data_IF_486095217652
#
_entry.id   IF_486095217652
#
_cell.length_a   1.000
_cell.length_b   1.000
_cell.length_c   1.000
_cell.angle_alpha   90.00
_cell.angle_beta   90.00
_cell.angle_gamma   90.00
#
_symmetry.space_group_name_H-M   'P 1'
#
loop_
_entity.id
_entity.type
_entity.pdbx_description
1 polymer ?
#
# COMPACT_ATOMS: atom_id res chain seq x y z
N UNK A 1 10.53 7.54 16.13
CA UNK A 1 10.83 6.66 17.03
C UNK A 1 9.96 6.77 18.35
N UNK A 2 9.51 7.58 19.02
CA UNK A 2 8.21 7.53 19.76
C UNK A 2 6.90 7.32 19.13
N UNK A 3 6.68 8.09 18.36
CA UNK A 3 5.02 7.30 17.85
C UNK A 3 4.71 6.18 17.70
N UNK A 4 5.79 5.23 16.50
CA UNK A 4 6.11 4.01 16.45
C UNK A 4 5.86 3.34 17.55
N UNK A 5 7.04 3.35 18.26
CA UNK A 5 7.06 2.59 19.51
C UNK A 5 5.88 2.82 20.04
N UNK A 6 4.94 3.50 20.69
CA UNK A 6 3.89 3.47 21.24
C UNK A 6 2.78 2.94 20.68
N UNK A 7 2.76 2.68 19.45
CA UNK A 7 1.80 1.94 18.71
C UNK A 7 2.18 0.61 18.64
N UNK A 8 3.21 -0.10 18.79
CA UNK A 8 3.64 -1.21 18.75
C UNK A 8 2.74 -2.45 19.96
N UNK A 9 2.71 -1.64 21.06
CA UNK A 9 1.82 -2.41 22.07
C UNK A 9 0.60 -2.65 21.49
N UNK A 10 -0.60 -1.96 20.63
CA UNK A 10 -1.39 -2.42 20.36
C UNK A 10 -1.62 -3.41 19.33
N UNK A 11 -0.03 -4.09 18.72
CA UNK A 11 -0.56 -5.60 18.06
C UNK A 11 -0.58 -6.67 18.76
N UNK A 12 -1.37 -7.01 18.91
CA UNK A 12 -1.90 -8.34 19.47
C UNK A 12 -1.13 -9.60 19.45
N UNK A 13 -0.88 -10.79 19.74
CA UNK A 13 -0.07 -11.77 19.68
C UNK A 13 -0.60 -12.69 18.46
N UNK A 14 -1.65 -12.50 17.78
CA UNK A 14 -2.16 -13.10 16.75
C UNK A 14 -1.52 -12.35 15.58
N UNK A 15 -1.06 -11.54 15.72
CA UNK A 15 -0.85 -9.91 14.82
C UNK A 15 -2.12 -9.22 14.50
N UNK A 16 -3.23 -9.15 14.90
CA UNK A 16 -4.48 -8.18 14.96
C UNK A 16 -4.10 -6.88 15.68
N UNK A 17 -4.56 -5.88 15.37
CA UNK A 17 -4.65 -4.67 16.07
C UNK A 17 -5.73 -4.06 16.99
N UNK A 18 -5.49 -3.70 18.11
CA UNK A 18 -6.52 -3.18 18.52
C UNK A 18 -6.14 -1.59 18.89
N UNK A 19 -7.31 -0.70 18.46
CA UNK A 19 -6.76 0.89 17.99
C UNK A 19 -6.77 1.50 18.90
N UNK A 20 -5.79 2.32 19.51
CA UNK A 20 -5.91 2.96 20.84
C UNK A 20 -7.05 3.94 20.77
N UNK A 21 -8.05 4.45 20.09
CA UNK A 21 -9.50 5.00 20.32
C UNK A 21 -10.01 4.09 20.84
N UNK A 22 -10.27 2.97 20.91
CA UNK A 22 -11.19 2.22 21.74
C UNK A 22 -12.23 1.90 20.10
N UNK A 23 -12.40 2.43 18.89
CA UNK A 23 -13.04 1.95 18.03
C UNK A 23 -12.88 0.59 17.27
N UNK A 24 -13.93 0.16 16.88
CA UNK A 24 -13.85 -1.40 16.14
C UNK A 24 -12.87 -1.54 15.44
N UNK A 25 -11.40 -2.97 15.68
CA UNK A 25 -10.72 -2.90 14.37
C UNK A 25 -11.24 -2.91 12.75
N UNK A 26 -10.08 -2.42 12.74
CA UNK A 26 -10.33 -2.38 10.84
C UNK A 26 -9.58 -3.51 9.95
N UNK A 27 -10.50 -4.24 9.56
CA UNK A 27 -10.05 -5.15 8.22
C UNK A 27 -8.50 -4.93 8.09
N UNK A 28 -8.16 -3.70 7.78
CA UNK A 28 -6.74 -3.83 6.92
C UNK A 28 -6.14 -3.36 8.19
N UNK A 29 -6.39 -3.21 9.44
CA UNK A 29 -4.81 -2.71 10.48
C UNK A 29 -3.51 -3.42 10.40
N UNK A 30 -3.58 -5.07 10.43
CA UNK A 30 -2.61 -5.82 9.63
C UNK A 30 -1.77 -5.08 9.23
N UNK A 31 -2.24 -5.25 8.00
CA UNK A 31 -1.70 -4.61 6.45
C UNK A 31 -0.88 -3.04 6.65
N UNK A 32 -1.53 -2.41 7.60
CA UNK A 32 -0.96 -0.58 8.01
C UNK A 32 0.32 -1.13 8.81
N UNK A 33 0.04 -2.11 10.21
CA UNK A 33 0.98 -2.28 10.73
C UNK A 33 2.41 -2.25 9.51
N UNK A 34 2.21 -3.78 9.53
CA UNK A 34 3.41 -4.34 8.55
C UNK A 34 3.81 -3.12 7.74
N UNK A 35 3.29 -2.71 6.99
CA UNK A 35 3.88 -1.54 5.95
C UNK A 35 4.59 -0.37 6.99
N UNK A 36 4.00 -0.02 7.85
CA UNK A 36 4.33 1.15 9.13
C UNK A 36 6.15 0.32 9.32
N UNK A 37 6.01 -0.71 10.05
CA UNK A 37 7.10 -1.44 10.76
C UNK A 37 8.49 -1.69 9.57
N UNK A 38 7.69 -1.97 8.38
CA UNK A 38 8.95 -2.54 7.44
C UNK A 38 9.69 -1.19 6.73
N UNK A 39 8.98 -0.02 6.84
CA UNK A 39 9.26 1.45 6.32
C UNK A 39 10.29 2.05 7.39
N UNK A 40 9.74 1.58 8.72
CA UNK A 40 10.86 1.84 9.69
C UNK A 40 12.35 0.94 9.66
N UNK A 41 11.98 -0.09 9.86
CA UNK A 41 13.27 -1.23 9.38
C UNK A 41 13.96 -0.32 7.88
N UNK A 42 13.41 -0.08 6.80
CA UNK A 42 14.08 0.08 5.81
C UNK A 42 14.95 1.67 6.04
N UNK A 43 14.33 2.85 6.87
CA UNK A 43 14.97 3.90 7.12
C UNK A 43 15.91 3.45 8.01
N UNK A 44 15.75 3.04 8.74
CA UNK A 44 16.54 3.17 10.01
C UNK A 44 18.01 1.44 10.35
N UNK A 45 17.50 0.72 9.43
CA UNK A 45 17.93 -1.07 9.51
C UNK A 45 17.86 -1.12 11.46
N UNK A 46 16.86 -1.03 11.78
CA UNK A 46 16.39 -1.13 13.33
C UNK A 46 15.92 -2.86 13.64
N UNK A 47 16.24 -3.67 13.90
CA UNK A 47 15.79 -4.98 14.06
C UNK A 47 15.04 -5.02 14.99
N UNK A 48 14.74 -4.13 16.06
CA UNK A 48 13.89 -4.17 17.65
C UNK A 48 13.69 -2.76 17.91
N UNK A 49 12.81 -2.38 18.57
CA UNK A 49 12.12 -0.95 18.89
C UNK A 49 11.05 -1.09 19.86
N UNK A 50 11.50 -0.65 21.01
CA UNK A 50 10.54 -0.54 22.32
C UNK A 50 10.94 -1.86 22.91
N UNK A 51 11.80 -2.71 22.50
CA UNK A 51 11.60 -4.48 23.20
C UNK A 51 11.02 -5.12 22.49
N UNK A 52 10.59 -4.87 20.91
CA UNK A 52 9.74 -5.52 19.95
C UNK A 52 10.68 -6.02 19.18
N UNK A 53 10.36 -7.12 18.37
CA UNK A 53 11.28 -7.92 17.43
C UNK A 53 10.39 -7.42 16.17
N UNK A 54 11.17 -6.36 15.21
CA UNK A 54 10.58 -6.20 14.38
C UNK A 54 9.92 -6.97 13.14
N UNK A 55 10.80 -8.08 13.11
CA UNK A 55 10.80 -9.10 11.84
C UNK A 55 9.40 -10.20 12.37
N UNK A 56 9.38 -10.44 13.77
CA UNK A 56 7.90 -11.38 14.32
C UNK A 56 6.98 -10.59 14.13
N UNK A 57 7.19 -8.97 14.90
CA UNK A 57 6.01 -8.45 14.06
C UNK A 57 5.19 -8.11 13.00
N UNK A 58 5.97 -7.71 12.29
CA UNK A 58 5.50 -8.10 11.04
C UNK A 58 5.18 -9.35 10.29
N UNK A 59 5.80 -10.44 10.86
CA UNK A 59 5.29 -11.61 10.41
C UNK A 59 4.02 -12.11 10.89
N UNK A 60 3.75 -11.38 11.89
CA UNK A 60 2.44 -11.72 12.50
C UNK A 60 1.27 -10.97 11.92
N UNK A 61 1.65 -9.98 11.62
CA UNK A 61 0.67 -8.95 10.97
C UNK A 61 0.62 -8.97 9.45
N UNK A 62 1.72 -9.70 8.62
CA UNK A 62 1.38 -10.60 7.29
C UNK A 62 0.53 -11.49 7.58
N UNK A 63 0.58 -12.36 8.09
CA UNK A 63 -0.16 -14.00 8.49
C UNK A 63 -1.57 -13.33 9.38
N UNK A 64 -1.69 -12.77 10.12
CA UNK A 64 -3.21 -11.71 10.39
C UNK A 64 -4.11 -11.76 9.25
N UNK A 65 -3.13 -10.39 8.18
CA UNK A 65 -3.91 -10.25 7.02
C UNK A 65 -4.12 -11.24 6.38
N UNK A 66 -3.41 -11.99 6.02
CA UNK A 66 -3.32 -12.93 4.78
C UNK A 66 -4.74 -14.24 5.05
N UNK A 67 -4.98 -14.26 6.25
CA UNK A 67 -6.57 -15.38 7.05
C UNK A 67 -7.58 -14.40 7.11
N UNK A 68 -7.64 -13.01 6.95
CA UNK A 68 -8.71 -12.56 7.14
C UNK A 68 -9.72 -12.43 6.39
N UNK A 69 -10.93 -12.96 6.30
CA UNK A 69 -12.07 -13.60 5.35
C UNK A 69 -12.19 -12.42 4.69
N UNK A 70 -12.73 -11.11 5.56
CA UNK A 70 -12.59 -9.90 4.59
C UNK A 70 -11.12 -9.05 3.48
N UNK A 71 -10.55 -9.87 3.51
CA UNK A 71 -9.26 -9.42 2.79
C UNK A 71 -9.65 -8.02 2.35
N UNK A 72 -9.60 -7.30 3.04
CA UNK A 72 -9.37 -5.58 2.21
C UNK A 72 -8.25 -5.81 1.08
N UNK A 73 -8.22 -5.42 -0.17
CA UNK A 73 -7.69 -5.51 -1.04
C UNK A 73 -6.26 -4.22 -0.33
N UNK A 74 -6.62 -3.14 0.06
CA UNK A 74 -5.70 -2.35 0.87
C UNK A 74 -4.98 -2.97 1.69
N UNK A 75 -5.25 -4.14 2.91
CA UNK A 75 -4.62 -4.74 3.92
C UNK A 75 -3.51 -5.59 3.28
N UNK A 76 -4.02 -6.11 2.13
CA UNK A 76 -2.79 -6.92 2.06
C UNK A 76 -1.90 -6.36 0.16
N UNK A 77 -2.26 -5.62 0.05
CA UNK A 77 -1.37 -4.68 -0.75
C UNK A 77 -0.80 -4.25 0.46
N UNK A 78 -0.60 -3.53 1.50
CA UNK A 78 0.38 -3.04 2.46
C UNK A 78 0.86 -3.92 3.20
N UNK A 79 -0.02 -5.04 3.50
CA UNK A 79 1.25 -6.28 3.78
C UNK A 79 2.22 -6.58 3.43
N UNK A 80 1.72 -6.49 1.82
CA UNK A 80 3.03 -7.03 0.89
C UNK A 80 4.21 -6.53 0.85
N UNK A 81 3.71 -5.00 0.79
CA UNK A 81 4.71 -4.18 0.39
C UNK A 81 5.68 -3.82 2.13
N UNK A 82 5.19 -4.17 3.37
CA UNK A 82 5.99 -3.92 4.25
C UNK A 82 6.69 -5.51 4.32
N UNK A 83 6.29 -6.25 4.18
CA UNK A 83 6.95 -7.57 3.76
C UNK A 83 8.19 -7.57 2.71
N UNK A 84 7.92 -6.64 1.41
CA UNK A 84 9.19 -6.35 0.58
C UNK A 84 10.23 -5.34 1.20
N UNK A 85 9.60 -4.55 2.50
CA UNK A 85 10.50 -3.37 2.46
C UNK A 85 11.65 -4.36 3.39
N UNK A 86 11.57 -5.42 3.78
CA UNK A 86 12.83 -6.56 4.02
C UNK A 86 13.70 -6.99 3.54
N UNK A 87 13.40 -7.31 1.97
CA UNK A 87 14.51 -7.96 0.99
C UNK A 87 13.43 -7.95 0.09
N UNK A 88 13.80 -7.91 -1.45
CA UNK A 88 12.94 -7.86 -2.80
C UNK A 88 12.83 -8.95 -2.96
N UNK A 89 13.46 -10.31 -2.45
CA UNK A 89 13.72 -11.44 -3.06
C UNK A 89 13.54 -12.27 -1.34
N UNK A 90 12.87 -13.71 -1.76
CA UNK A 90 11.83 -14.33 -0.68
C UNK A 90 13.53 -14.92 -0.13
N UNK A 91 14.52 -15.47 -0.88
CA UNK A 91 16.14 -15.75 -0.53
C UNK A 91 16.55 -15.13 0.30
N UNK A 92 16.25 -13.57 0.52
CA UNK A 92 17.03 -12.36 1.10
C UNK A 92 16.14 -11.68 2.23
N UNK A 93 14.95 -12.28 2.35
CA UNK A 93 14.05 -11.69 3.05
C UNK A 93 13.39 -12.28 4.62
N UNK A 94 13.75 -11.20 5.59
CA UNK A 94 14.13 -12.79 6.77
C UNK A 94 12.68 -12.62 7.79
N UNK A 95 11.86 -11.89 6.98
CA UNK A 95 10.57 -11.93 7.73
C UNK A 95 9.57 -13.00 6.81
N UNK A 96 10.00 -13.35 5.35
CA UNK A 96 8.99 -14.02 4.32
C UNK A 96 9.87 -15.64 5.09
N UNK A 97 11.14 -15.55 5.78
CA UNK A 97 11.69 -16.99 6.53
C UNK A 97 11.28 -17.67 7.69
N UNK A 98 10.74 -16.54 7.89
CA UNK A 98 9.54 -16.29 9.86
C UNK A 98 8.25 -16.85 9.00
N UNK A 99 7.66 -16.60 8.14
CA UNK A 99 6.16 -17.27 8.01
C UNK A 99 6.11 -18.54 7.72
N UNK A 100 4.92 -19.72 8.25
CA UNK A 100 4.65 -20.77 7.86
C UNK A 100 4.36 -20.81 6.70
N UNK A 101 4.48 -22.55 6.15
CA UNK A 101 4.19 -22.92 4.66
C UNK A 101 2.26 -22.22 4.63
N UNK A 102 1.42 -22.51 5.95
CA UNK A 102 0.49 -22.36 5.19
C UNK A 102 -0.24 -20.79 4.85
N UNK A 103 0.58 -19.82 5.42
CA UNK A 103 0.88 -18.78 5.32
C UNK A 103 1.09 -18.06 3.96
N UNK A 104 2.36 -18.55 3.76
CA UNK A 104 2.91 -18.06 2.51
C UNK A 104 2.12 -18.69 1.02
N UNK A 105 1.47 -19.99 1.62
CA UNK A 105 0.23 -20.25 0.18
C UNK A 105 -1.19 -19.59 0.21
N UNK A 106 -1.43 -19.01 1.41
CA UNK A 106 -2.41 -18.09 1.22
C UNK A 106 -2.29 -16.71 1.08
N UNK A 107 -0.95 -16.15 1.17
CA UNK A 107 -0.46 -15.12 0.44
C UNK A 107 -0.46 -14.96 -0.69
N UNK A 108 0.03 -16.29 -1.52
CA UNK A 108 0.54 -15.97 -2.61
C UNK A 108 -0.98 -16.27 -3.62
N UNK A 109 -1.76 -16.90 -3.14
CA UNK A 109 -3.19 -16.98 -3.41
C UNK A 109 -4.07 -15.74 -3.27
N UNK A 110 -4.04 -14.96 -2.36
CA UNK A 110 -4.91 -13.69 -2.18
C UNK A 110 -3.68 -12.47 -2.88
N UNK A 111 -2.40 -12.68 -2.99
CA UNK A 111 -1.66 -11.56 -3.93
C UNK A 111 -1.95 -12.16 -5.15
N UNK A 112 -2.74 -13.42 -5.98
CA UNK A 112 -3.33 -13.11 -7.06
C UNK A 112 -4.60 -12.94 -7.73
N UNK A 113 -5.46 -13.07 -6.50
CA UNK A 113 -6.68 -12.48 -6.94
C UNK A 113 -6.92 -10.57 -7.02
N UNK A 114 -7.64 -10.51 -8.25
CA UNK A 114 -7.34 -9.00 -8.47
C UNK A 114 -8.78 -8.38 -8.13
N UNK A 115 -8.62 -7.34 -7.63
CA UNK A 115 -10.10 -6.35 -8.36
C UNK A 115 -10.84 -5.72 -9.39
N UNK A 116 -11.47 -5.51 -10.15
CA UNK A 116 -11.45 -5.07 -11.24
C UNK A 116 -12.32 -3.74 -10.69
N UNK A 117 -11.96 -2.96 -9.99
CA UNK A 117 -12.11 -1.75 -8.87
C UNK A 117 -12.29 -0.77 -10.53
N UNK A 118 -12.72 -0.08 -10.20
CA UNK A 118 -12.43 1.49 -12.02
C UNK A 118 -11.92 2.83 -10.99
N UNK A 119 -11.67 2.52 -10.01
CA UNK A 119 -10.97 3.66 -8.59
C UNK A 119 -9.35 3.64 -8.60
N UNK A 120 -9.22 4.42 -7.49
CA UNK A 120 -7.44 4.18 -7.01
C UNK A 120 -7.48 2.50 -6.13
N UNK A 121 -8.03 1.94 -5.89
CA UNK A 121 -8.19 0.60 -5.76
C UNK A 121 -7.01 -0.51 -6.92
N UNK A 122 -7.28 0.02 -7.98
CA UNK A 122 -6.07 -0.10 -8.83
C UNK A 122 -4.92 -0.31 -8.73
N UNK A 123 -4.41 0.66 -7.69
CA UNK A 123 -3.32 1.13 -7.58
C UNK A 123 -2.63 -0.52 -6.19
N UNK A 124 -3.38 -0.77 -5.44
CA UNK A 124 -3.77 -1.99 -5.02
C UNK A 124 -2.58 -3.15 -5.93
N UNK A 125 -3.63 -3.55 -6.92
CA UNK A 125 -2.92 -4.59 -7.96
C UNK A 125 -1.43 -4.05 -8.54
N UNK A 126 -0.64 -2.84 -8.19
CA UNK A 126 0.61 -2.60 -8.74
C UNK A 126 1.52 -3.20 -7.24
N UNK A 127 0.67 -2.93 -6.16
CA UNK A 127 1.69 -3.72 -5.09
C UNK A 127 1.62 -5.19 -5.37
N UNK A 128 0.89 -5.79 -5.50
CA UNK A 128 0.67 -7.15 -5.50
C UNK A 128 1.28 -7.77 -6.80
N UNK A 129 1.43 -7.73 -7.70
CA UNK A 129 2.22 -7.71 -9.22
C UNK A 129 3.45 -7.53 -8.35
N UNK A 130 4.15 -6.07 -7.65
CA UNK A 130 5.41 -6.19 -7.91
C UNK A 130 5.69 -7.22 -6.78
N UNK A 131 5.20 -7.86 -5.31
CA UNK A 131 5.05 -8.49 -4.69
C UNK A 131 5.15 -10.48 -4.84
N UNK A 132 4.28 -10.47 -6.22
CA UNK A 132 4.48 -11.63 -6.65
C UNK A 132 5.69 -11.78 -7.80
N UNK A 133 6.00 -10.79 -8.10
CA UNK A 133 7.49 -10.80 -9.14
C UNK A 133 9.00 -10.87 -8.19
N UNK A 134 9.15 -10.03 -7.26
CA UNK A 134 9.69 -9.98 -6.18
C UNK A 134 10.22 -10.99 -5.71
N UNK A 135 9.18 -11.58 -4.61
CA UNK A 135 9.10 -13.39 -4.14
C UNK A 135 9.20 -14.33 -5.23
N UNK A 136 9.21 -14.49 -6.51
CA UNK A 136 9.54 -15.58 -7.80
C UNK A 136 8.17 -16.15 -7.59
N UNK A 137 7.21 -15.93 -7.30
CA UNK A 137 5.86 -16.02 -6.78
C UNK A 137 5.33 -16.37 -8.29
N UNK A 138 5.55 -15.95 -9.55
CA UNK A 138 5.44 -15.45 -11.01
C UNK A 138 6.87 -15.28 -11.80
N UNK A 139 7.03 -16.15 -12.69
CA UNK A 139 7.81 -15.76 -13.68
C UNK A 139 7.87 -14.17 -14.82
N UNK A 140 6.46 -14.22 -14.48
CA UNK A 140 5.90 -13.13 -15.56
C UNK A 140 5.84 -11.77 -14.77
N UNK A 141 6.71 -10.53 -14.87
CA UNK A 141 6.51 -9.97 -14.35
C UNK A 141 5.39 -8.86 -15.46
N UNK A 142 4.12 -8.70 -14.48
CA UNK A 142 3.33 -7.85 -15.60
C UNK A 142 2.83 -6.09 -14.57
N UNK A 143 3.83 -6.08 -13.90
CA UNK A 143 3.69 -4.94 -13.23
C UNK A 143 3.72 -3.81 -14.02
N UNK A 144 4.71 -3.28 -15.15
CA UNK A 144 4.30 -2.31 -15.91
C UNK A 144 3.15 -2.56 -16.79
N UNK A 145 1.83 -3.31 -17.21
CA UNK A 145 1.08 -3.56 -17.32
C UNK A 145 -0.16 -2.98 -16.74
N UNK A 146 -0.03 -3.23 -15.31
CA UNK A 146 -0.85 -3.08 -14.42
C UNK A 146 -0.73 -1.34 -14.05
N UNK A 147 0.73 -0.61 -13.83
CA UNK A 147 1.07 0.52 -13.83
C UNK A 147 0.03 1.17 -15.29
N UNK A 148 -0.12 1.13 -16.62
CA UNK A 148 -0.50 1.87 -17.54
C UNK A 148 -1.70 1.81 -17.38
N UNK A 149 -2.87 0.30 -17.01
CA UNK A 149 -4.32 0.35 -16.91
C UNK A 149 -4.55 1.22 -15.62
N UNK A 150 -3.93 1.53 -14.63
CA UNK A 150 -4.33 2.24 -13.17
C UNK A 150 -4.46 3.68 -14.13
N UNK A 151 -3.21 4.36 -14.24
CA UNK A 151 -2.48 5.72 -15.19
C UNK A 151 -4.00 5.66 -16.61
N UNK A 152 -4.09 5.18 -17.10
CA UNK A 152 -4.70 4.83 -18.29
C UNK A 152 -6.53 5.82 -17.12
N UNK A 153 -6.72 4.40 -16.80
CA UNK A 153 -8.20 4.63 -15.75
C UNK A 153 -8.10 5.96 -14.99
N UNK A 154 -7.15 6.26 -14.22
CA UNK A 154 -7.04 7.60 -13.70
C UNK A 154 -7.50 9.15 -14.70
N UNK A 155 -6.98 9.07 -15.71
CA UNK A 155 -6.38 9.96 -16.84
C UNK A 155 -7.86 10.11 -16.89
N UNK A 156 -8.56 9.14 -17.79
CA UNK A 156 -10.00 8.65 -18.02
C UNK A 156 -11.14 9.81 -17.01
N UNK A 157 -10.57 9.16 -16.35
CA UNK A 157 -11.98 10.25 -14.87
C UNK A 157 -11.64 11.81 -14.31
N UNK A 158 -10.38 11.88 -15.26
CA UNK A 158 -9.41 12.87 -14.58
C UNK A 158 -9.34 14.25 -15.44
N UNK A 159 -9.90 15.58 -15.39
CA UNK A 159 -9.48 16.83 -15.98
C UNK A 159 -8.70 17.83 -15.35
N UNK A 160 -7.90 18.41 -16.03
CA UNK A 160 -6.93 19.23 -15.57
C UNK A 160 -5.99 18.88 -14.21
N UNK A 161 -5.94 17.76 -13.78
CA UNK A 161 -5.11 17.34 -12.38
C UNK A 161 -6.46 16.77 -11.78
N UNK A 162 -7.74 17.61 -11.75
CA UNK A 162 -8.77 16.99 -10.90
C UNK A 162 -8.75 15.21 -11.11
N UNK A 163 -9.01 14.86 -9.83
CA UNK A 163 -9.46 13.26 -10.55
C UNK A 163 -10.84 12.91 -9.49
N UNK A 164 -11.69 12.42 -10.34
CA UNK A 164 -12.80 11.51 -9.91
C UNK A 164 -12.62 9.95 -9.55
N UNK A 165 -12.28 9.84 -8.64
CA UNK A 165 -12.16 8.74 -8.14
C UNK A 165 -13.28 7.81 -8.21
N UNK A 166 -14.44 8.13 -8.19
CA UNK A 166 -16.01 7.39 -8.70
C UNK A 166 -16.99 7.82 -9.87
N UNK A 167 -16.10 7.23 -10.88
CA UNK A 167 -16.74 7.73 -12.27
C UNK A 167 -18.73 7.60 -12.84
N UNK A 168 -18.86 6.39 -11.73
CA UNK A 168 -20.49 6.09 -11.62
C UNK A 168 -21.74 6.93 -10.83
N UNK A 169 -20.90 8.27 -10.09
CA UNK A 169 -21.40 8.91 -8.89
C UNK A 169 -21.21 10.38 -9.31
N UNK A 170 -21.20 11.34 -8.35
CA UNK A 170 -20.95 12.38 -8.25
C UNK A 170 -19.60 13.47 -8.17
N UNK A 171 -19.31 13.95 -9.25
CA UNK A 171 -18.16 15.09 -9.41
C UNK A 171 -18.01 15.40 -8.11
N UNK A 172 -16.72 15.05 -7.55
CA UNK A 172 -15.79 15.86 -6.53
C UNK A 172 -15.75 14.53 -5.17
N UNK A 173 -15.93 13.33 -5.69
CA UNK A 173 -16.10 12.76 -4.41
C UNK A 173 -14.85 12.25 -3.60
N UNK A 174 -13.44 12.41 -4.90
CA UNK A 174 -12.40 11.59 -4.98
C UNK A 174 -10.99 11.73 -5.45
N UNK A 175 -10.80 13.12 -4.92
CA UNK A 175 -9.76 14.29 -5.68
C UNK A 175 -8.53 13.92 -5.06
N UNK A 176 -8.38 13.50 -3.81
CA UNK A 176 -6.90 13.19 -2.88
C UNK A 176 -6.36 11.27 -2.83
N UNK A 177 -7.59 10.73 -3.08
CA UNK A 177 -6.90 9.03 -3.39
C UNK A 177 -6.29 8.68 -4.72
N UNK A 178 -6.94 9.48 -5.76
CA UNK A 178 -5.89 9.46 -6.96
C UNK A 178 -4.45 9.73 -6.37
N UNK A 179 -4.32 10.78 -6.58
CA UNK A 179 -2.39 10.97 -6.35
C UNK A 179 -1.98 10.41 -4.90
N UNK A 180 -2.76 9.78 -3.69
CA UNK A 180 -2.12 9.18 -2.71
C UNK A 180 -1.65 7.76 -3.53
N UNK A 181 -2.79 7.55 -4.40
CA UNK A 181 -2.43 5.98 -4.95
C UNK A 181 -1.06 6.11 -6.21
N UNK A 182 -0.46 7.32 -6.17
CA UNK A 182 0.45 7.52 -7.22
C UNK A 182 2.57 7.24 -6.49
N UNK A 183 1.88 8.18 -4.78
CA UNK A 183 2.42 7.65 -3.59
C UNK A 183 2.64 6.32 -3.70
N UNK A 184 2.04 5.37 -2.92
CA UNK A 184 1.79 4.18 -3.03
C UNK A 184 2.28 3.22 -4.10
N UNK A 185 2.38 3.57 -5.67
CA UNK A 185 2.85 3.16 -6.64
C UNK A 185 4.19 3.33 -6.57
N UNK A 186 4.81 4.51 -6.06
CA UNK A 186 5.74 4.73 -6.20
C UNK A 186 7.20 4.00 -5.21
N UNK A 187 6.30 3.68 -4.02
CA UNK A 187 6.87 2.69 -3.07
C UNK A 187 7.13 1.68 -3.50
N UNK A 188 5.79 0.87 -4.18
CA UNK A 188 5.85 -0.34 -4.80
C UNK A 188 7.01 -0.76 -5.49
N UNK A 189 7.07 0.47 -6.70
CA UNK A 189 8.72 0.64 -7.77
C UNK A 189 9.69 0.95 -7.17
N UNK A 190 9.78 1.23 -5.67
CA UNK A 190 11.13 1.29 -5.34
C UNK A 190 11.44 -0.21 -4.47
N UNK A 191 10.50 -1.14 -4.36
CA UNK A 191 10.86 -2.47 -3.96
C UNK A 191 10.72 -3.50 -4.68
N UNK A 192 10.71 -3.05 -6.14
CA UNK A 192 10.38 -4.01 -7.18
C UNK A 192 11.89 -4.94 -7.33
N UNK A 193 12.04 -5.70 -7.65
CA UNK A 193 13.32 -6.55 -7.92
C UNK A 193 13.84 -5.91 -9.48
N UNK A 194 12.74 -6.00 -10.10
CA UNK A 194 12.91 -4.93 -11.55
C UNK A 194 13.85 -3.46 -11.59
N UNK A 195 14.76 -2.84 -11.38
CA UNK A 195 14.94 -1.70 -11.08
C UNK A 195 14.64 -0.88 -12.28
N UNK A 196 15.11 -1.22 -13.92
CA UNK A 196 14.35 -0.75 -14.62
C UNK A 196 13.09 -0.64 -15.54
N UNK A 197 11.89 -0.85 -14.10
CA UNK A 197 10.65 -0.99 -14.73
C UNK A 197 10.70 0.72 -13.86
N UNK A 198 11.15 0.80 -12.84
CA UNK A 198 10.88 2.61 -12.26
C UNK A 198 11.05 3.78 -12.85
N UNK A 199 12.82 3.36 -13.59
CA UNK A 199 12.92 3.95 -14.54
C UNK A 199 11.97 4.66 -15.56
N UNK A 200 11.54 3.49 -16.45
CA UNK A 200 10.11 3.77 -17.05
C UNK A 200 9.18 4.45 -16.60
N UNK A 201 8.58 4.00 -15.40
CA UNK A 201 7.30 4.41 -15.26
C UNK A 201 7.00 5.28 -14.45
N UNK A 202 8.07 6.03 -13.26
CA UNK A 202 8.09 6.95 -12.80
C UNK A 202 7.95 8.27 -13.59
N UNK A 203 8.67 8.74 -14.56
CA UNK A 203 8.17 9.91 -15.43
C UNK A 203 7.10 9.92 -15.81
N UNK A 204 5.72 9.11 -16.24
CA UNK A 204 4.41 9.17 -16.66
C UNK A 204 4.02 9.75 -15.58
N UNK A 205 4.06 8.71 -13.92
CA UNK A 205 3.42 8.83 -12.99
C UNK A 205 3.77 10.33 -12.06
N UNK A 206 4.90 10.93 -12.58
CA UNK A 206 4.89 12.17 -12.06
C UNK A 206 4.34 13.66 -12.49
N UNK A 207 4.00 13.26 -14.47
CA UNK A 207 3.48 14.38 -14.56
C UNK A 207 2.20 14.15 -14.40
N UNK A 208 1.75 12.99 -13.96
CA UNK A 208 -0.20 13.03 -13.67
C UNK A 208 0.13 14.09 -12.14
N UNK A 209 0.80 13.64 -11.25
CA UNK A 209 1.36 14.13 -10.44
C UNK A 209 1.52 15.31 -9.91
N UNK A 210 2.19 16.26 -11.12
CA UNK A 210 1.96 17.85 -11.29
C UNK A 210 1.27 18.33 -11.84
N UNK A 211 0.71 17.55 -12.34
CA UNK A 211 -1.13 18.29 -12.64
C UNK A 211 -1.57 18.43 -11.39
N UNK A 212 -2.03 17.52 -11.11
CA UNK A 212 -2.80 17.35 -9.32
C UNK A 212 -1.97 18.59 -8.51
N UNK A 213 -0.42 18.51 -8.52
CA UNK A 213 -0.11 19.84 -7.55
C UNK A 213 -0.66 20.97 -8.18
N UNK A 214 -0.66 20.96 -8.89
CA UNK A 214 -1.21 22.78 -9.58
C UNK A 214 -2.37 22.78 -9.19
N UNK A 215 -3.37 22.07 -9.01
CA UNK A 215 -4.41 22.03 -8.81
C UNK A 215 -5.31 22.09 -7.17
N UNK A 216 -4.04 21.61 -6.75
CA UNK A 216 -4.15 21.56 -5.26
C UNK A 216 -4.48 22.58 -4.42
N UNK A 217 -4.17 23.76 -5.03
CA UNK A 217 -4.62 25.11 -4.20
C UNK A 217 -6.28 25.71 -4.27
N UNK A 218 -6.46 25.06 -5.43
CA UNK A 218 -7.99 25.59 -5.59
C UNK A 218 -8.71 24.97 -4.90
N UNK A 219 -8.37 24.02 -4.43
CA UNK A 219 -9.47 22.69 -3.86
C UNK A 219 -9.32 22.77 -2.20
N UNK A 220 -8.22 23.50 -1.58
CA UNK A 220 -7.50 23.89 -0.51
C UNK A 220 -8.48 24.35 0.27
N UNK A 221 -8.76 24.27 1.92
CA UNK A 221 -9.59 24.96 2.47
C UNK A 221 -8.59 26.18 2.53
N UNK A 222 -9.37 27.54 2.87
CA UNK A 222 -8.60 28.92 3.54
C UNK A 222 -7.82 28.63 4.41
N UNK A 223 -8.38 27.93 5.74
CA UNK A 223 -7.78 27.83 7.27
C UNK A 223 -6.37 26.46 6.81
N UNK A 224 -6.31 26.15 5.15
CA UNK A 224 -5.30 24.69 5.46
C UNK A 224 -5.92 23.57 5.94
N UNK A 225 -6.72 23.21 6.71
CA UNK A 225 -7.56 22.34 7.09
C UNK A 225 -7.58 20.75 6.56
N UNK A 226 -7.81 20.93 5.33
CA UNK A 226 -8.71 20.23 4.75
C UNK A 226 -9.26 20.38 3.05
N UNK A 227 -9.90 19.84 2.37
CA UNK A 227 -10.44 19.80 0.78
C UNK A 227 -11.47 20.25 1.12
N UNK A 228 -11.89 21.70 0.40
CA UNK A 228 -13.29 22.08 -0.57
C UNK A 228 -14.29 20.73 -1.07
N UNK A 229 -13.76 20.05 -1.50
CA UNK A 229 -14.12 19.00 -2.33
C UNK A 229 -13.64 17.78 -1.93
N UNK A 230 -14.18 16.79 -2.16
CA UNK A 230 -14.05 15.53 -2.39
C UNK A 230 -14.43 14.61 -0.85
N UNK A 231 -14.08 13.34 -0.31
CA UNK A 231 -14.55 11.94 0.59
C UNK A 231 -14.08 12.69 1.66
N UNK A 232 -13.11 13.64 1.88
CA UNK A 232 -12.73 14.00 2.47
C UNK A 232 -13.02 15.09 3.56
N UNK A 233 -14.13 16.01 3.07
CA UNK A 233 -14.13 17.32 3.65
C UNK A 233 -14.45 17.23 4.97
N UNK A 234 -13.51 17.94 5.68
CA UNK A 234 -13.57 17.92 6.89
C UNK A 234 -14.12 19.69 7.25
#
# INVERSE_FOLDING_TARGET
RSLLGNNLQHINEDGSVTPASGEDPRVDEPGHAALAIGEFFRASGEVELAGFDLFDLTARCVTQQAFTEAASENGLAYAALGLLSYGASKERNSVWERLQDPTREQLDASLLARSDHKDHFQAFNVAKSVARFSFGLTKKDDTGKVIDRFVERIESHSSSGYCNDYPAGNCGIYDIYGPMSFIFIRQALQLHANVHLKDRKLPKLRTFAEKYLKMLPDITRQDGLGWNYGRAVG
#
